data_IF_737726757256
#
_entry.id   IF_737726757256
#
_cell.length_a   1.000
_cell.length_b   1.000
_cell.length_c   1.000
_cell.angle_alpha   90.00
_cell.angle_beta   90.00
_cell.angle_gamma   90.00
#
_symmetry.space_group_name_H-M   'P 1'
#
loop_
_entity.id
_entity.type
_entity.pdbx_description
1 polymer ?
#
# COMPACT_ATOMS: atom_id res chain seq x y z
N UNK A 1 -11.83 -10.46 11.31
CA UNK A 1 -12.31 -9.20 12.18
C UNK A 1 -13.70 -8.86 12.74
N UNK A 2 -14.52 -8.75 11.80
CA UNK A 2 -15.87 -8.60 12.01
C UNK A 2 -16.33 -9.64 12.96
N UNK A 3 -16.01 -10.95 13.15
CA UNK A 3 -16.31 -11.90 14.02
C UNK A 3 -15.71 -11.52 15.90
N UNK A 4 -14.90 -11.13 15.47
CA UNK A 4 -14.12 -10.47 16.59
C UNK A 4 -14.67 -9.12 16.91
N UNK A 5 -15.61 -8.54 16.81
CA UNK A 5 -16.23 -7.76 16.96
C UNK A 5 -15.57 -6.33 16.21
N UNK A 6 -15.08 -6.09 15.71
CA UNK A 6 -14.57 -4.91 14.83
C UNK A 6 -15.40 -4.74 14.28
N UNK A 7 -15.35 -3.29 14.09
CA UNK A 7 -16.00 -2.37 12.55
C UNK A 7 -15.17 -2.55 11.33
N UNK A 8 -15.38 -3.01 10.10
CA UNK A 8 -14.10 -3.00 9.19
C UNK A 8 -14.91 -1.98 8.05
N UNK A 9 -13.75 -0.79 7.42
CA UNK A 9 -13.97 -0.12 6.37
C UNK A 9 -12.87 0.00 5.30
N UNK A 10 -13.40 -0.75 4.60
CA UNK A 10 -12.44 -0.93 3.34
C UNK A 10 -12.71 0.18 1.77
N UNK A 11 -12.50 1.27 1.83
CA UNK A 11 -13.06 1.90 0.87
C UNK A 11 -11.92 1.47 -0.40
N UNK A 12 -12.24 1.78 -1.31
CA UNK A 12 -11.83 1.70 -3.10
C UNK A 12 -10.81 3.11 -3.13
N UNK A 13 -9.50 3.30 -3.20
CA UNK A 13 -8.94 4.07 -3.51
C UNK A 13 -9.13 4.90 -5.15
N UNK A 14 -8.81 5.85 -4.83
CA UNK A 14 -9.36 6.81 -6.34
C UNK A 14 -8.10 5.96 -7.50
N UNK A 15 -8.93 6.21 -8.16
CA UNK A 15 -8.59 5.53 -9.61
C UNK A 15 -9.43 3.83 -9.63
N UNK A 16 -9.81 3.45 -8.22
CA UNK A 16 -10.50 2.09 -8.52
C UNK A 16 -11.72 1.70 -8.31
N UNK A 17 -12.59 0.70 -8.60
CA UNK A 17 -13.48 0.76 -8.81
C UNK A 17 -14.64 1.50 -8.59
N UNK A 18 -15.70 2.02 -7.75
CA UNK A 18 -16.64 2.79 -7.52
C UNK A 18 -15.89 4.34 -7.28
N UNK A 19 -14.82 4.60 -6.95
CA UNK A 19 -14.15 5.71 -6.34
C UNK A 19 -13.91 6.66 -7.98
N UNK A 20 -14.87 7.50 -8.18
CA UNK A 20 -14.70 8.43 -9.03
C UNK A 20 -13.95 9.89 -8.67
N UNK A 21 -13.28 10.85 -9.47
CA UNK A 21 -13.10 12.20 -9.56
C UNK A 21 -14.83 12.77 -9.44
N UNK A 22 -14.67 14.00 -8.95
CA UNK A 22 -15.82 14.93 -8.87
C UNK A 22 -15.72 15.72 -10.27
N UNK A 23 -14.36 15.83 -10.71
CA UNK A 23 -14.57 16.82 -12.06
C UNK A 23 -13.39 16.25 -13.02
N UNK A 24 -13.61 16.19 -13.95
CA UNK A 24 -12.84 16.15 -15.14
C UNK A 24 -11.66 16.93 -15.05
N UNK A 25 -11.55 17.73 -14.24
CA UNK A 25 -9.99 18.73 -14.73
C UNK A 25 -9.29 18.25 -13.60
N UNK A 26 -9.88 17.61 -12.19
CA UNK A 26 -9.05 17.15 -11.34
C UNK A 26 -7.95 16.47 -11.76
N UNK A 27 -6.46 16.81 -11.26
CA UNK A 27 -5.17 15.87 -11.79
C UNK A 27 -5.33 14.80 -11.57
N UNK A 28 -4.85 13.48 -12.33
CA UNK A 28 -4.89 12.48 -11.71
C UNK A 28 -3.99 11.65 -11.11
N UNK A 29 -3.45 11.89 -10.31
CA UNK A 29 -2.47 12.49 -9.08
C UNK A 29 -2.35 11.01 -8.35
N UNK A 30 -1.83 10.06 -8.52
CA UNK A 30 -1.63 9.24 -7.28
C UNK A 30 -0.30 8.90 -6.29
N UNK A 31 0.42 9.76 -5.98
CA UNK A 31 1.50 10.47 -5.32
C UNK A 31 0.60 9.45 -3.63
N UNK A 32 1.68 9.13 -2.79
CA UNK A 32 1.42 8.77 -1.53
C UNK A 32 0.54 9.89 -0.93
N UNK A 33 1.06 11.25 -0.37
CA UNK A 33 0.94 12.39 -0.37
C UNK A 33 -0.42 12.46 -0.66
N UNK A 34 -1.40 12.36 -1.84
CA UNK A 34 -2.55 12.54 -2.51
C UNK A 34 -3.17 11.05 -1.48
N UNK A 35 -2.71 10.16 -1.57
CA UNK A 35 -3.93 8.73 -1.18
C UNK A 35 -3.80 8.83 0.66
N UNK A 36 -2.87 8.90 1.19
CA UNK A 36 -3.16 9.39 2.57
C UNK A 36 -3.81 10.31 2.65
N UNK A 37 -3.39 11.96 2.51
CA UNK A 37 -5.05 12.72 2.52
C UNK A 37 -6.30 12.17 1.81
N UNK A 38 -6.35 11.48 0.92
CA UNK A 38 -8.11 10.66 0.92
C UNK A 38 -8.52 9.71 2.15
N UNK A 39 -7.55 8.97 2.35
CA UNK A 39 -7.90 8.38 3.72
C UNK A 39 -8.48 9.12 4.89
N UNK A 40 -7.71 10.23 5.20
CA UNK A 40 -7.34 10.85 6.57
C UNK A 40 -8.82 11.63 6.14
N UNK A 41 -9.06 12.26 5.27
CA UNK A 41 -10.49 12.98 4.59
C UNK A 41 -11.70 12.16 4.69
N UNK A 42 -11.34 11.13 4.33
CA UNK A 42 -12.66 10.14 4.41
C UNK A 42 -13.15 9.51 5.63
N UNK A 43 -12.24 9.26 6.64
CA UNK A 43 -12.33 9.22 8.15
C UNK A 43 -13.20 10.39 8.63
N UNK A 44 -12.72 11.50 8.79
CA UNK A 44 -13.36 12.99 8.80
C UNK A 44 -14.73 12.95 8.47
N UNK A 45 -14.60 12.77 7.02
CA UNK A 45 -16.08 12.41 6.65
C UNK A 45 -16.68 11.30 7.16
N UNK A 46 -16.26 10.28 7.49
CA UNK A 46 -17.14 9.48 8.46
C UNK A 46 -17.38 9.63 9.92
N UNK A 47 -16.46 11.31 10.73
CA UNK A 47 -16.82 11.13 11.96
C UNK A 47 -15.95 10.10 12.80
N UNK A 48 -15.27 9.68 12.42
CA UNK A 48 -14.02 8.88 12.86
C UNK A 48 -12.70 9.37 13.30
N UNK A 49 -12.83 9.84 14.77
CA UNK A 49 -11.28 10.45 15.43
C UNK A 49 -10.25 9.58 15.13
N UNK A 50 -10.75 8.17 15.63
CA UNK A 50 -9.47 7.14 15.75
C UNK A 50 -9.98 6.18 15.44
N UNK A 51 -8.45 5.11 14.62
CA UNK A 51 -8.68 3.88 14.22
C UNK A 51 -7.42 3.19 14.24
N UNK A 52 -7.80 2.03 13.70
CA UNK A 52 -6.75 1.27 13.35
C UNK A 52 -6.18 0.68 11.95
N UNK A 53 -5.42 0.75 11.00
CA UNK A 53 -4.90 0.54 9.75
C UNK A 53 -4.42 -0.95 9.38
N UNK A 54 -5.07 -1.14 8.48
CA UNK A 54 -4.70 -2.72 7.97
C UNK A 54 -4.24 -2.30 6.29
N UNK A 55 -3.25 -2.38 6.17
CA UNK A 55 -2.98 -1.53 4.31
C UNK A 55 -1.95 -2.80 3.98
N UNK A 56 -1.91 -3.05 2.82
CA UNK A 56 -1.57 -4.27 2.31
C UNK A 56 -0.91 -3.41 0.44
N UNK A 57 0.71 -3.67 0.33
CA UNK A 57 1.38 -3.15 -0.73
C UNK A 57 1.11 -0.97 -0.56
N UNK A 58 0.06 -1.11 -1.65
CA UNK A 58 0.23 0.47 -1.54
C UNK A 58 -0.63 1.16 -0.26
N UNK A 59 -1.46 0.23 0.35
CA UNK A 59 -2.53 0.27 1.39
C UNK A 59 -1.36 0.44 2.40
N UNK A 60 -0.59 -0.47 2.81
CA UNK A 60 0.48 -0.46 3.58
C UNK A 60 1.61 1.27 3.56
N UNK A 61 1.59 1.71 2.32
CA UNK A 61 2.39 2.69 2.06
C UNK A 61 1.78 4.23 2.75
N UNK A 62 0.04 3.53 2.48
CA UNK A 62 -0.62 4.35 2.81
C UNK A 62 -0.60 4.91 4.70
N UNK A 63 -0.98 3.79 5.18
CA UNK A 63 -0.78 3.48 6.44
C UNK A 63 0.10 3.63 7.32
N UNK A 64 1.80 3.55 6.73
CA UNK A 64 2.54 4.90 7.16
C UNK A 64 2.51 5.88 6.90
N UNK A 65 2.15 6.59 5.83
CA UNK A 65 2.03 8.30 5.70
C UNK A 65 1.26 8.63 6.77
N UNK A 66 -0.39 8.03 7.03
CA UNK A 66 -1.03 8.86 7.80
C UNK A 66 -0.30 8.42 9.17
N UNK A 67 0.23 7.06 9.71
CA UNK A 67 1.46 7.10 11.08
C UNK A 67 2.12 8.03 11.34
N UNK A 68 2.53 8.98 10.03
CA UNK A 68 3.36 9.97 10.16
C UNK A 68 2.92 11.11 10.33
N UNK A 69 1.81 11.47 9.44
CA UNK A 69 1.20 12.74 9.69
C UNK A 69 0.19 12.71 10.84
N UNK A 70 -0.12 12.06 11.29
CA UNK A 70 -1.16 12.62 12.21
C UNK A 70 -1.38 11.02 13.22
N UNK A 71 0.11 11.00 14.11
CA UNK A 71 -0.03 9.65 14.74
C UNK A 71 -1.26 9.42 15.96
N UNK A 72 -1.47 10.80 16.26
CA UNK A 72 -2.74 10.54 17.24
C UNK A 72 -3.56 9.72 17.18
N UNK A 73 -3.95 9.57 15.73
CA UNK A 73 -5.32 9.15 15.55
C UNK A 73 -5.34 7.49 15.10
N UNK A 74 -4.16 7.13 15.06
CA UNK A 74 -3.53 5.87 14.91
C UNK A 74 -3.51 4.60 15.68
N UNK A 75 -4.29 4.03 16.13
CA UNK A 75 -4.70 3.45 17.33
C UNK A 75 -3.65 1.98 17.13
N UNK A 76 -3.19 1.52 16.16
CA UNK A 76 -2.50 0.45 15.77
C UNK A 76 -1.69 0.49 13.37
N UNK A 77 -1.03 0.18 13.45
CA UNK A 77 -0.65 -0.04 12.03
C UNK A 77 -0.29 -1.69 11.65
N UNK A 78 -0.63 -2.23 10.89
CA UNK A 78 -0.58 -3.57 10.78
C UNK A 78 0.01 -3.49 8.66
N UNK A 79 1.23 -3.39 8.47
CA UNK A 79 1.42 -3.06 7.25
C UNK A 79 2.02 -4.56 6.63
N UNK A 80 1.72 -4.84 5.90
CA UNK A 80 1.72 -6.20 4.71
C UNK A 80 2.40 -5.91 3.01
N UNK A 81 3.58 -6.62 3.40
CA UNK A 81 4.68 -6.78 2.01
C UNK A 81 5.03 -5.88 1.96
N UNK A 82 5.30 -4.75 1.98
CA UNK A 82 5.84 -3.36 2.06
C UNK A 82 6.07 -2.54 3.34
N UNK A 83 7.93 -2.71 3.33
CA UNK A 83 8.59 -2.01 3.94
C UNK A 83 8.04 -0.28 4.70
N UNK A 84 8.50 -0.06 5.57
CA UNK A 84 8.55 1.71 6.05
C UNK A 84 9.86 1.61 4.99
N UNK A 85 9.62 3.47 4.38
CA UNK A 85 10.55 4.12 3.89
C UNK A 85 10.71 5.50 4.39
N UNK A 86 11.51 5.64 5.28
CA UNK A 86 12.28 7.34 6.22
C UNK A 86 11.93 7.86 5.14
N UNK A 87 11.75 9.31 5.56
CA UNK A 87 10.91 10.23 4.38
C UNK A 87 10.35 10.07 3.74
N UNK A 88 9.75 8.70 3.31
CA UNK A 88 8.99 8.42 1.88
C UNK A 88 9.69 9.03 0.92
N UNK A 89 11.42 8.48 1.32
CA UNK A 89 11.99 8.90 0.04
C UNK A 89 12.39 7.34 -0.74
N UNK A 90 11.97 7.05 -2.31
CA UNK A 90 12.49 5.92 -2.61
C UNK A 90 13.90 5.97 -2.78
N UNK A 91 14.75 5.29 -1.64
CA UNK A 91 16.31 5.05 -2.22
C UNK A 91 16.59 4.19 -3.43
N UNK A 92 17.47 3.99 -4.17
CA UNK A 92 18.08 2.95 -5.16
C UNK A 92 18.23 1.35 -4.68
N UNK A 93 17.15 0.87 -4.95
CA UNK A 93 17.02 -0.65 -4.64
C UNK A 93 18.56 -1.28 -5.54
N UNK A 94 18.47 -1.97 -4.33
CA UNK A 94 19.74 -3.55 -4.65
C UNK A 94 19.33 -3.72 -6.22
N UNK A 95 20.33 -4.19 -6.83
CA UNK A 95 20.06 -4.83 -8.10
C UNK A 95 19.26 -6.24 -8.13
N UNK A 96 19.15 -6.98 -6.97
CA UNK A 96 18.18 -7.91 -7.04
C UNK A 96 16.85 -7.24 -6.82
N UNK A 97 16.46 -6.62 -5.95
CA UNK A 97 15.51 -5.67 -5.93
C UNK A 97 15.33 -4.87 -7.04
N UNK A 98 15.73 -4.39 -7.85
CA UNK A 98 15.64 -3.52 -9.45
C UNK A 98 15.22 -4.48 -10.34
N UNK A 99 15.71 -5.83 -10.58
CA UNK A 99 15.08 -6.76 -11.03
C UNK A 99 13.81 -7.35 -10.75
N UNK A 100 13.15 -7.52 -9.60
CA UNK A 100 11.95 -7.10 -8.72
C UNK A 100 11.23 -6.15 -9.87
N UNK A 101 11.59 -5.28 -9.17
CA UNK A 101 10.86 -3.49 -9.64
C UNK A 101 11.13 -3.61 -11.27
N UNK A 102 11.49 -4.55 -11.91
CA UNK A 102 11.36 -4.62 -13.59
C UNK A 102 9.64 -3.84 -14.37
N UNK A 103 9.01 -3.85 -13.33
CA UNK A 103 7.59 -3.08 -13.86
C UNK A 103 6.98 -1.85 -13.91
N UNK A 104 7.90 -1.43 -12.73
CA UNK A 104 8.33 -0.09 -12.32
C UNK A 104 9.25 0.56 -13.37
N UNK A 105 10.21 0.52 -13.67
CA UNK A 105 10.91 0.75 -14.55
C UNK A 105 9.87 0.93 -16.46
N UNK A 106 9.63 -0.70 -16.30
CA UNK A 106 8.56 -0.40 -17.88
C UNK A 106 8.04 0.53 -17.60
N UNK A 107 6.85 1.04 -16.83
CA UNK A 107 5.95 1.84 -16.74
C UNK A 107 6.71 3.38 -16.60
N UNK A 108 7.79 3.19 -16.92
CA UNK A 108 8.51 5.02 -16.62
C UNK A 108 8.53 5.34 -18.41
N UNK A 109 8.76 3.76 -19.10
CA UNK A 109 8.99 4.10 -20.54
C UNK A 109 7.71 4.52 -21.41
N UNK A 110 7.58 5.04 -22.08
CA UNK A 110 6.56 5.40 -23.46
C UNK A 110 5.84 4.05 -23.97
N UNK A 111 6.68 3.51 -23.99
CA UNK A 111 6.11 1.40 -24.64
C UNK A 111 5.57 1.26 -23.58
N UNK A 112 5.97 1.07 -21.91
CA UNK A 112 5.45 0.59 -21.07
C UNK A 112 4.44 1.88 -20.62
N UNK A 113 3.93 2.48 -20.75
CA UNK A 113 2.76 3.48 -20.37
C UNK A 113 1.83 3.27 -21.10
N UNK A 114 1.95 2.99 -22.52
CA UNK A 114 1.23 2.71 -24.16
C UNK A 114 0.46 1.50 -23.33
N UNK A 115 1.21 0.53 -23.15
CA UNK A 115 1.18 -0.94 -22.61
C UNK A 115 0.28 -1.27 -21.76
N UNK A 116 0.69 -0.61 -20.63
CA UNK A 116 -0.47 -0.53 -19.37
C UNK A 116 -1.40 0.22 -19.43
N UNK A 117 -1.61 1.36 -20.67
CA UNK A 117 -2.97 1.65 -20.63
C UNK A 117 -3.80 1.39 -21.53
N UNK A 118 -2.74 0.60 -22.46
CA UNK A 118 -4.20 -0.25 -23.18
C UNK A 118 -4.66 -2.00 -22.95
N UNK A 119 -4.03 -2.35 -21.88
CA UNK A 119 -4.06 -3.70 -21.56
C UNK A 119 -3.95 -3.77 -19.73
N UNK A 120 -4.44 -2.91 -18.88
CA UNK A 120 -4.22 -2.62 -17.54
C UNK A 120 -4.53 -4.33 -17.22
N UNK A 121 -5.80 -4.80 -17.48
CA UNK A 121 -5.82 -6.08 -16.90
C UNK A 121 -4.91 -7.02 -17.22
N UNK A 122 -4.44 -7.34 -18.37
CA UNK A 122 -3.62 -8.13 -18.56
C UNK A 122 -2.25 -8.02 -17.75
N UNK A 123 -1.79 -6.67 -17.77
CA UNK A 123 -1.02 -6.12 -16.80
C UNK A 123 -0.55 -6.42 -15.32
N UNK A 124 -1.92 -6.38 -14.60
CA UNK A 124 -2.81 -6.99 -13.38
C UNK A 124 -2.46 -8.35 -13.06
N UNK A 125 -2.89 -9.48 -14.48
CA UNK A 125 -3.06 -10.49 -14.08
C UNK A 125 -1.44 -11.24 -14.07
N UNK A 126 -0.41 -10.59 -15.25
CA UNK A 126 1.35 -10.77 -15.41
C UNK A 126 1.46 -10.45 -13.38
N UNK A 127 1.41 -9.21 -12.69
CA UNK A 127 1.77 -9.27 -11.37
C UNK A 127 1.28 -10.45 -10.61
N UNK A 128 0.02 -10.49 -10.92
CA UNK A 128 -0.62 -11.90 -9.71
C UNK A 128 0.02 -13.58 -10.15
N UNK A 129 0.57 -13.53 -11.33
CA UNK A 129 1.00 -14.57 -12.13
C UNK A 129 2.76 -15.15 -11.47
N UNK A 130 3.43 -13.65 -11.29
CA UNK A 130 4.46 -13.75 -10.97
C UNK A 130 5.31 -12.94 -9.23
N UNK A 131 4.20 -12.59 -8.41
CA UNK A 131 4.66 -11.61 -7.16
C UNK A 131 4.43 -13.12 -6.31
N UNK A 132 3.88 -13.55 -6.67
CA UNK A 132 3.67 -14.96 -5.13
C UNK A 132 3.57 -16.59 -6.20
N UNK A 133 4.07 -17.42 -5.27
CA UNK A 133 4.21 -19.10 -5.65
C UNK A 133 2.92 -19.01 -6.54
N UNK A 134 3.11 -20.33 -7.18
CA UNK A 134 1.84 -20.62 -8.00
C UNK A 134 0.68 -21.14 -7.23
N UNK A 135 -0.52 -21.06 -7.86
CA UNK A 135 -1.78 -21.80 -7.10
C UNK A 135 -2.35 -20.55 -6.13
N UNK A 136 -1.69 -19.38 -6.07
CA UNK A 136 -2.67 -18.61 -4.58
C UNK A 136 -3.63 -18.19 -4.76
N UNK A 137 -4.42 -18.14 -6.09
CA UNK A 137 -5.68 -17.61 -6.79
C UNK A 137 -6.14 -18.33 -8.07
N UNK A 138 -7.48 -18.59 -7.69
CA UNK A 138 -8.61 -19.31 -8.39
C UNK A 138 -8.67 -17.84 -9.73
N UNK A 139 -9.18 -18.63 -10.86
CA UNK A 139 -9.47 -17.13 -12.03
C UNK A 139 -10.67 -16.21 -11.62
N UNK A 140 -11.56 -17.21 -10.11
CA UNK A 140 -12.86 -16.73 -9.67
C UNK A 140 -12.20 -15.07 -9.23
N UNK A 141 -11.26 -15.59 -8.37
CA UNK A 141 -10.55 -14.47 -7.48
C UNK A 141 -9.78 -13.55 -8.46
N UNK A 142 -9.61 -13.62 -9.05
CA UNK A 142 -8.82 -12.89 -10.09
C UNK A 142 -10.04 -11.61 -11.01
N UNK A 143 -11.11 -12.43 -11.75
CA UNK A 143 -11.90 -11.67 -12.00
C UNK A 143 -12.59 -11.25 -11.37
N UNK A 144 -13.22 -11.23 -9.99
CA UNK A 144 -13.40 -10.49 -8.97
C UNK A 144 -12.81 -8.89 -8.89
N UNK A 145 -11.39 -9.15 -8.14
CA UNK A 145 -10.47 -8.21 -8.27
C UNK A 145 -10.46 -7.48 -9.55
N UNK A 146 -10.41 -7.80 -10.85
CA UNK A 146 -10.48 -7.22 -11.95
C UNK A 146 -11.89 -6.17 -11.88
N UNK A 147 -12.70 -6.41 -11.54
CA UNK A 147 -13.75 -5.10 -11.21
C UNK A 147 -13.29 -3.86 -10.89
N UNK A 148 -12.64 -3.62 -10.33
CA UNK A 148 -12.13 -2.42 -9.66
C UNK A 148 -11.16 -2.07 -10.53
N UNK A 149 -10.42 -2.45 -11.46
CA UNK A 149 -9.46 -2.33 -12.36
C UNK A 149 -10.47 -1.82 -13.84
N UNK A 150 -11.55 -1.67 -13.84
CA UNK A 150 -11.71 -1.56 -14.89
C UNK A 150 -12.91 -0.07 -14.55
N UNK A 151 -12.34 0.94 -13.96
CA UNK A 151 -12.36 2.27 -13.84
C UNK A 151 -11.23 2.70 -14.55
N UNK A 152 -12.39 3.75 -15.14
CA UNK A 152 -11.51 4.59 -16.39
C UNK A 152 -10.35 5.02 -16.07
N UNK A 153 -10.03 5.52 -14.48
CA UNK A 153 -9.01 6.17 -14.27
C UNK A 153 -7.64 5.45 -13.80
N UNK A 154 -8.09 4.32 -13.54
CA UNK A 154 -7.26 3.16 -13.03
C UNK A 154 -5.61 3.19 -13.75
N UNK A 155 -5.58 2.84 -14.89
CA UNK A 155 -4.54 3.32 -15.48
C UNK A 155 -3.85 4.03 -15.29
N UNK A 156 -4.27 5.47 -15.26
CA UNK A 156 -3.17 6.45 -15.15
C UNK A 156 -3.01 6.71 -13.53
N UNK A 157 -3.72 6.73 -12.75
CA UNK A 157 -3.89 7.05 -11.29
C UNK A 157 -2.61 6.06 -11.17
N UNK A 158 -2.60 4.59 -11.46
CA UNK A 158 -1.54 3.23 -11.13
C UNK A 158 -0.64 4.04 -12.17
N UNK A 159 0.16 4.08 -12.98
CA UNK A 159 1.27 4.97 -13.86
C UNK A 159 2.01 6.14 -12.90
N UNK A 160 0.94 6.48 -12.38
CA UNK A 160 1.05 8.38 -11.86
C UNK A 160 1.93 7.66 -10.73
N UNK A 161 1.36 7.32 -9.15
CA UNK A 161 1.69 6.22 -8.39
C UNK A 161 3.08 5.72 -8.81
N UNK A 162 3.60 4.90 -9.47
CA UNK A 162 4.74 4.28 -9.93
C UNK A 162 5.76 5.27 -10.37
N UNK A 163 5.21 6.51 -11.43
CA UNK A 163 6.17 7.02 -11.89
C UNK A 163 6.71 8.25 -11.03
N UNK A 164 5.88 8.67 -10.48
CA UNK A 164 6.23 9.94 -9.21
C UNK A 164 7.30 9.16 -7.89
N UNK A 165 7.58 7.98 -8.19
CA UNK A 165 8.73 7.60 -7.31
C UNK A 165 10.57 7.29 -7.91
N UNK A 166 10.08 7.26 -9.52
CA UNK A 166 11.00 7.94 -10.19
C UNK A 166 11.50 9.11 -11.27
N UNK A 167 10.36 9.77 -11.31
CA UNK A 167 10.61 10.49 -12.41
C UNK A 167 10.43 11.96 -11.45
N UNK A 168 11.14 13.30 -11.46
CA UNK A 168 10.96 14.17 -10.74
C UNK A 168 9.86 14.85 -11.53
N UNK A 169 9.84 14.77 -12.76
CA UNK A 169 8.50 15.48 -13.71
C UNK A 169 7.33 14.77 -13.85
N UNK A 170 7.14 14.49 -13.06
CA UNK A 170 5.95 13.14 -12.96
C UNK A 170 4.86 14.00 -12.30
N UNK A 171 3.31 14.05 -13.40
CA UNK A 171 2.27 14.83 -12.57
C UNK A 171 2.36 14.96 -11.22
N UNK A 172 2.22 16.55 -10.60
CA UNK A 172 1.98 16.68 -9.03
C UNK A 172 0.84 17.22 -9.04
N UNK A 173 0.10 17.49 -8.00
CA UNK A 173 -0.93 18.10 -7.38
C UNK A 173 -0.57 19.18 -6.42
N UNK A 174 -0.49 20.60 -6.74
CA UNK A 174 0.02 21.81 -5.34
C UNK A 174 -0.69 21.49 -4.64
N UNK A 175 -1.99 20.83 -4.77
CA UNK A 175 -2.73 20.78 -2.97
C UNK A 175 -2.15 20.20 -2.07
N UNK A 176 -1.34 19.13 -2.71
CA UNK A 176 -0.39 17.86 -1.92
C UNK A 176 0.93 18.29 -1.15
N UNK A 177 1.51 19.84 -1.50
CA UNK A 177 2.64 19.82 -1.32
C UNK A 177 2.98 20.01 0.30
N UNK A 178 1.97 20.34 0.67
CA UNK A 178 2.23 20.43 2.43
C UNK A 178 2.40 19.26 2.94
N UNK A 179 1.30 17.92 2.43
CA UNK A 179 1.52 16.50 3.11
C UNK A 179 2.79 16.55 2.67
N UNK A 180 3.10 16.40 1.24
CA UNK A 180 4.26 16.07 0.88
C UNK A 180 5.86 16.72 1.43
N UNK A 181 5.99 17.57 1.81
CA UNK A 181 6.62 18.31 2.85
C UNK A 181 7.18 17.40 4.43
N UNK A 182 5.95 17.49 4.81
CA UNK A 182 5.65 16.85 6.11
C UNK A 182 6.35 15.12 6.02
N UNK A 183 5.88 14.89 4.94
CA UNK A 183 6.39 13.46 4.69
C UNK A 183 7.62 12.98 4.48
N UNK A 184 8.54 14.29 3.60
CA UNK A 184 10.06 14.31 3.34
C UNK A 184 10.29 14.51 4.67
N UNK A 185 9.90 14.62 5.76
CA UNK A 185 10.48 15.52 7.37
C UNK A 185 10.38 13.58 8.17
N UNK A 186 9.62 12.81 7.58
CA UNK A 186 9.18 11.84 8.69
C UNK A 186 10.24 10.96 8.84
N UNK A 187 11.00 10.77 9.63
CA UNK A 187 11.97 9.89 9.84
C UNK A 187 11.56 8.12 10.61
N UNK A 188 10.66 8.27 11.17
CA UNK A 188 10.46 7.49 12.53
C UNK A 188 8.73 7.25 12.20
N UNK A 189 8.26 6.33 12.64
CA UNK A 189 6.76 6.18 12.74
C UNK A 189 6.45 5.79 14.63
N UNK A 190 5.80 6.72 15.21
CA UNK A 190 5.29 6.89 16.76
C UNK A 190 3.78 5.87 16.55
N UNK A 191 3.75 4.90 16.63
CA UNK A 191 2.26 4.05 16.21
C UNK A 191 2.72 2.71 16.74
N UNK A 192 2.52 2.03 17.14
CA UNK A 192 2.70 0.40 17.99
C UNK A 192 1.95 -0.37 16.01
N UNK A 193 3.46 -1.01 15.48
CA UNK A 193 3.26 -0.96 14.30
C UNK A 193 3.83 -2.74 14.37
N UNK A 194 2.80 -3.80 13.15
CA UNK A 194 2.97 -4.63 13.09
C UNK A 194 3.28 -5.28 11.36
N UNK A 195 4.52 -5.43 11.16
CA UNK A 195 5.18 -5.67 9.57
C UNK A 195 5.02 -7.26 9.21
N UNK A 196 4.08 -7.61 8.29
CA UNK A 196 3.67 -9.23 7.90
C UNK A 196 4.20 -9.00 6.61
N UNK A 197 5.19 -9.82 6.57
CA UNK A 197 5.58 -10.07 5.44
C UNK A 197 6.21 -11.88 4.62
N UNK A 198 5.89 -12.14 3.37
CA UNK A 198 5.54 -12.95 2.96
C UNK A 198 7.44 -13.86 2.69
N UNK A 199 7.78 -15.12 2.95
CA UNK A 199 8.82 -15.44 2.61
C UNK A 199 9.19 -15.67 1.27
N UNK A 200 8.44 -16.08 0.53
CA UNK A 200 8.42 -16.32 -1.15
C UNK A 200 8.09 -14.89 -1.60
N UNK A 201 8.13 -13.59 -1.18
CA UNK A 201 7.22 -12.67 -1.69
C UNK A 201 8.47 -12.21 -3.16
N UNK A 202 8.03 -12.59 -4.50
CA UNK A 202 8.97 -12.09 -5.77
C UNK A 202 8.52 -10.77 -5.89
N UNK A 203 7.86 -9.85 -5.19
CA UNK A 203 8.06 -8.53 -5.57
C UNK A 203 8.43 -7.72 -4.44
N UNK A 204 8.59 -7.76 -3.28
CA UNK A 204 9.30 -6.98 -2.51
C UNK A 204 10.12 -8.13 -1.53
N UNK A 205 11.58 -8.21 -1.14
CA UNK A 205 12.44 -9.25 -0.53
C UNK A 205 12.20 -9.19 0.67
N UNK A 206 12.17 -10.39 1.24
CA UNK A 206 11.81 -10.15 2.80
C UNK A 206 13.24 -9.34 3.55
N UNK A 207 14.19 -9.16 2.71
CA UNK A 207 15.53 -8.41 3.47
C UNK A 207 14.83 -7.19 3.68
N UNK A 208 14.47 -6.49 3.00
CA UNK A 208 13.72 -5.10 2.86
C UNK A 208 12.88 -4.89 3.64
N UNK A 209 12.65 -5.80 4.56
CA UNK A 209 11.57 -5.08 5.72
C UNK A 209 12.46 -5.56 7.28
N UNK A 210 13.74 -5.91 6.67
CA UNK A 210 14.33 -6.65 8.10
C UNK A 210 15.03 -5.07 8.55
N UNK A 211 15.04 -5.31 10.14
CA UNK A 211 16.77 -4.20 10.66
C UNK A 211 15.44 -2.62 10.90
N UNK A 212 14.50 -3.05 10.86
CA UNK A 212 13.40 -1.22 11.00
C UNK A 212 12.90 -1.01 12.27
N UNK A 213 13.62 -2.05 13.20
CA UNK A 213 13.01 -1.09 14.58
C UNK A 213 13.39 -0.28 15.42
N UNK A 214 14.99 0.57 14.42
CA UNK A 214 15.06 1.77 14.92
C UNK A 214 14.26 3.25 13.95
N UNK A 215 14.00 2.74 13.16
CA UNK A 215 12.55 3.70 12.98
C UNK A 215 10.97 3.65 13.43
N UNK A 216 10.96 3.28 14.64
CA UNK A 216 9.68 3.05 15.42
C UNK A 216 9.82 3.50 16.82
N UNK A 217 9.26 4.32 17.21
CA UNK A 217 9.17 4.61 18.82
C UNK A 217 8.25 4.04 19.50
N UNK A 218 7.41 3.43 19.39
CA UNK A 218 6.06 2.43 19.90
C UNK A 218 6.66 1.03 19.51
N UNK A 219 5.97 -0.32 19.71
CA UNK A 219 6.09 -1.33 19.77
C UNK A 219 5.87 -1.86 18.39
N UNK A 220 7.09 -2.31 17.83
CA UNK A 220 7.51 -3.04 16.50
C UNK A 220 7.65 -4.50 16.74
N UNK A 221 6.44 -5.22 15.61
CA UNK A 221 6.88 -6.41 15.42
C UNK A 221 6.80 -6.76 13.84
N UNK A 222 7.83 -7.82 13.18
CA UNK A 222 7.85 -7.93 12.41
C UNK A 222 7.62 -9.70 12.42
N UNK A 223 6.75 -10.52 11.44
CA UNK A 223 6.27 -11.94 10.87
C UNK A 223 6.85 -12.09 9.43
N UNK A 224 7.57 -12.99 9.24
CA UNK A 224 7.58 -13.43 8.17
C UNK A 224 6.91 -15.02 7.90
N UNK A 225 6.07 -15.35 7.04
CA UNK A 225 5.71 -16.21 6.47
C UNK A 225 5.85 -17.24 5.94
N UNK A 226 6.42 -18.26 6.25
CA UNK A 226 7.07 -19.40 5.11
C UNK A 226 6.31 -19.74 4.00
N UNK A 227 6.40 -20.09 2.92
CA UNK A 227 6.50 -20.10 1.96
C UNK A 227 5.12 -19.19 1.43
N UNK A 228 4.68 -18.46 2.03
CA UNK A 228 3.51 -17.28 1.49
C UNK A 228 4.38 -15.86 0.32
N UNK A 229 4.00 -15.39 -0.61
CA UNK A 229 4.09 -14.37 -1.78
C UNK A 229 3.63 -13.30 -0.95
N UNK A 230 3.34 -12.38 -2.32
CA UNK A 230 3.28 -10.76 -2.30
C UNK A 230 1.71 -10.83 -1.47
N UNK A 231 1.16 -11.63 -1.35
CA UNK A 231 -0.56 -11.41 -0.79
C UNK A 231 -0.74 -12.22 0.28
N UNK A 232 -0.27 -11.74 1.26
CA UNK A 232 -0.47 -12.34 2.43
C UNK A 232 -1.62 -12.93 3.21
N UNK A 233 -2.15 -11.93 2.87
CA UNK A 233 -3.85 -11.87 3.92
C UNK A 233 -4.85 -12.38 2.54
N UNK A 234 -4.53 -12.49 1.48
CA UNK A 234 -4.93 -13.82 1.01
C UNK A 234 -4.25 -15.28 0.63
N UNK A 235 -3.19 -15.34 0.64
CA UNK A 235 -2.54 -16.82 0.84
C UNK A 235 -2.44 -17.45 2.28
N UNK A 236 -2.43 -16.79 3.11
CA UNK A 236 -2.62 -17.71 4.68
C UNK A 236 -3.39 -16.19 5.18
N UNK A 237 -4.84 -16.12 5.44
CA UNK A 237 -5.70 -15.36 5.34
C UNK A 237 -5.99 -15.63 7.14
N UNK A 238 -5.86 -16.73 7.78
CA UNK A 238 -6.38 -17.30 9.31
C UNK A 238 -4.70 -16.84 9.97
N UNK A 239 -3.68 -17.20 9.39
CA UNK A 239 -2.51 -16.84 10.47
C UNK A 239 -2.29 -15.11 10.31
N UNK A 240 -2.57 -14.70 9.17
CA UNK A 240 -2.64 -13.11 9.00
C UNK A 240 -3.79 -12.39 9.82
N UNK A 241 -5.11 -12.70 9.87
CA UNK A 241 -5.79 -12.30 10.87
C UNK A 241 -5.63 -12.54 12.33
N UNK A 242 -5.16 -13.97 12.67
CA UNK A 242 -4.90 -14.10 14.15
C UNK A 242 -3.59 -12.99 14.76
N UNK A 243 -2.85 -12.78 13.50
CA UNK A 243 -1.65 -12.12 14.08
C UNK A 243 -2.03 -10.63 14.03
N UNK A 244 -2.83 -10.32 13.36
CA UNK A 244 -3.42 -8.48 13.27
C UNK A 244 -4.36 -8.91 14.93
N UNK A 245 -5.36 -9.25 15.27
CA UNK A 245 -6.17 -9.44 15.93
C UNK A 245 -5.80 -9.59 17.41
N UNK A 246 -4.31 -10.08 17.25
CA UNK A 246 -3.31 -9.88 18.28
C UNK A 246 -2.52 -8.80 19.00
N UNK A 247 -2.46 -8.14 17.63
CA UNK A 247 -2.05 -6.73 17.68
C UNK A 247 -3.72 -5.97 18.04
N UNK A 248 -4.61 -5.75 17.64
CA UNK A 248 -5.64 -5.00 18.37
C UNK A 248 -5.97 -5.36 19.67
N UNK A 249 -5.67 -6.01 20.08
CA UNK A 249 -5.93 -6.33 21.35
C UNK A 249 -5.36 -6.39 22.55
N UNK A 250 -3.71 -6.42 22.50
CA UNK A 250 -2.78 -6.49 22.86
C UNK A 250 -2.81 -4.67 22.98
N UNK A 251 -3.40 -3.86 22.51
CA UNK A 251 -3.29 -2.08 22.24
C UNK A 251 -4.31 -1.74 23.09
N UNK A 252 -5.10 -2.23 23.46
CA UNK A 252 -6.22 -2.29 24.48
C UNK A 252 -6.08 -2.08 26.11
N UNK A 253 -4.63 -2.52 26.30
CA UNK A 253 -4.53 -2.77 27.77
C UNK A 253 -3.55 -1.52 28.57
N UNK A 254 -3.10 -0.21 27.79
CA UNK A 254 -2.69 0.59 28.06
C UNK A 254 -3.49 2.30 28.12
#
# INVERSE_FOLDING_TARGET
>A
MHEAGFRTIAPYLRGFGATRFLSLGTPRVGAIAALAQDALDFMDRLGIPRFSVIGHDWGARIGYAIAALEPGRISSLSALSVAFQPRFAFQPPSYDQSRRFWYQFFMCSDKGMKRVTEDPIGFSRFQWNTWSPKGWFTEEDFNNAALAWRNSDYPTITLNSYRSRWLENELRDPRYSGVQAKLNEAERIDVPTLMIQGESDFCDAPSESADLDPHFTRSYKRIVIPGVGHFPHREAPAAVADAILHQLTDGTTE
#
